data_IF_084211994344
#
_entry.id   IF_084211994344
#
_cell.length_a   1.000
_cell.length_b   1.000
_cell.length_c   1.000
_cell.angle_alpha   90.00
_cell.angle_beta   90.00
_cell.angle_gamma   90.00
#
_symmetry.space_group_name_H-M   'P 1'
#
loop_
_entity.id
_entity.type
_entity.pdbx_description
1 polymer ?
#
# COMPACT_ATOMS: atom_id res chain seq x y z
N UNK A 1 -13.59 -4.97 31.71
CA UNK A 1 -14.16 -4.26 30.45
C UNK A 1 -15.01 -2.94 30.16
N UNK A 2 -14.14 -2.33 29.72
CA UNK A 2 -14.61 -0.72 29.09
C UNK A 2 -15.44 -0.81 28.20
N UNK A 3 -16.77 -0.48 28.22
CA UNK A 3 -17.49 0.01 27.32
C UNK A 3 -17.80 0.89 26.47
N UNK A 4 -17.05 0.97 24.95
CA UNK A 4 -16.30 2.26 23.99
C UNK A 4 -17.62 2.74 23.24
N UNK A 5 -18.15 3.98 22.94
CA UNK A 5 -19.13 4.02 21.81
C UNK A 5 -18.70 3.76 21.00
N UNK A 6 -19.79 3.80 19.57
CA UNK A 6 -19.36 3.43 18.31
C UNK A 6 -18.68 4.09 17.77
N UNK A 7 -18.88 5.76 17.76
CA UNK A 7 -18.33 6.65 16.98
C UNK A 7 -16.72 6.67 17.80
N UNK A 8 -16.49 6.00 19.13
CA UNK A 8 -14.98 5.80 20.22
C UNK A 8 -14.03 4.46 19.32
N UNK A 9 -14.62 4.02 19.03
CA UNK A 9 -14.22 2.78 18.30
C UNK A 9 -13.96 2.65 17.12
N UNK A 10 -14.78 3.45 15.62
CA UNK A 10 -14.50 3.64 14.73
C UNK A 10 -14.04 4.30 13.80
N UNK A 11 -14.04 5.77 14.77
CA UNK A 11 -13.83 7.00 14.36
C UNK A 11 -12.68 7.84 15.10
N UNK A 12 -11.78 7.15 15.27
CA UNK A 12 -11.02 7.53 16.74
C UNK A 12 -10.00 8.87 15.90
N UNK A 13 -9.87 8.93 14.77
CA UNK A 13 -8.97 10.04 13.98
C UNK A 13 -9.84 11.28 14.06
N UNK A 14 -10.92 10.84 13.36
CA UNK A 14 -12.45 12.45 13.28
C UNK A 14 -12.07 13.44 14.33
N UNK A 15 -11.88 13.14 16.25
CA UNK A 15 -11.64 13.34 17.35
C UNK A 15 -10.71 14.60 16.59
N UNK A 16 -9.56 14.33 16.06
CA UNK A 16 -8.44 15.50 16.12
C UNK A 16 -8.69 16.43 14.88
N UNK A 17 -8.83 17.55 15.06
CA UNK A 17 -9.56 18.59 14.34
C UNK A 17 -7.84 19.07 13.41
N UNK A 18 -8.16 19.47 12.13
CA UNK A 18 -7.44 20.10 11.15
C UNK A 18 -5.97 19.10 10.71
N UNK A 19 -6.36 17.73 10.86
CA UNK A 19 -5.56 16.63 10.88
C UNK A 19 -4.84 16.77 9.38
N UNK A 20 -5.03 17.48 8.40
CA UNK A 20 -4.41 17.95 7.68
C UNK A 20 -3.03 18.72 7.22
N UNK A 21 -2.90 19.65 8.55
CA UNK A 21 -2.02 20.86 8.57
C UNK A 21 -0.99 19.97 9.46
N UNK A 22 -0.71 18.35 9.89
CA UNK A 22 0.32 17.71 10.15
C UNK A 22 1.49 17.63 8.80
N UNK A 23 0.98 17.43 7.73
CA UNK A 23 1.46 17.40 6.16
C UNK A 23 1.86 18.36 5.96
N UNK A 24 1.37 19.62 6.39
CA UNK A 24 1.91 20.80 5.37
C UNK A 24 1.20 21.27 4.49
N UNK A 25 1.50 22.01 3.44
CA UNK A 25 0.76 23.07 2.06
C UNK A 25 1.18 21.84 1.01
N UNK A 26 2.20 21.27 1.05
CA UNK A 26 2.41 20.16 0.36
C UNK A 26 1.60 18.94 0.09
N UNK A 27 1.20 18.42 1.24
CA UNK A 27 -0.10 17.10 1.73
C UNK A 27 0.96 16.29 1.78
N UNK A 28 0.14 15.15 1.58
CA UNK A 28 0.94 13.71 1.80
C UNK A 28 0.88 12.45 0.89
N UNK A 29 1.38 11.71 0.99
CA UNK A 29 1.27 10.00 -0.04
C UNK A 29 1.13 9.37 0.88
N UNK A 30 -0.15 8.46 0.99
CA UNK A 30 -0.29 7.28 1.69
C UNK A 30 0.39 6.28 0.98
N UNK A 31 1.13 5.20 1.82
CA UNK A 31 1.77 4.27 0.63
C UNK A 31 1.50 2.68 1.71
N UNK A 32 0.74 1.68 1.18
CA UNK A 32 0.39 0.55 1.65
C UNK A 32 1.17 -0.65 1.16
N UNK A 33 1.44 -1.55 1.87
CA UNK A 33 1.95 -2.56 1.53
C UNK A 33 1.52 -3.88 2.54
N UNK A 34 1.87 -4.76 1.97
CA UNK A 34 1.46 -6.68 2.77
C UNK A 34 2.51 -7.47 2.33
N UNK A 35 3.17 -7.90 3.39
CA UNK A 35 4.25 -8.88 3.53
C UNK A 35 3.84 -10.15 3.67
N UNK A 36 4.19 -11.35 3.36
CA UNK A 36 4.16 -12.53 3.73
C UNK A 36 4.56 -12.63 5.27
N UNK A 37 3.93 -13.86 6.36
CA UNK A 37 4.20 -13.91 7.68
C UNK A 37 5.79 -14.56 7.69
N UNK A 38 6.00 -15.12 6.72
CA UNK A 38 7.46 -15.64 6.45
C UNK A 38 8.81 -14.95 6.45
N UNK A 39 8.27 -13.69 6.07
CA UNK A 39 9.46 -12.42 5.10
C UNK A 39 9.02 -11.11 6.05
N UNK A 40 7.97 -11.11 7.33
CA UNK A 40 7.58 -10.01 7.49
C UNK A 40 8.74 -9.23 8.07
N UNK A 41 9.68 -10.17 9.18
CA UNK A 41 10.21 -9.69 10.18
C UNK A 41 11.46 -8.92 9.19
N UNK A 42 12.19 -9.40 8.43
CA UNK A 42 13.31 -9.25 7.46
C UNK A 42 12.85 -7.81 6.61
N UNK A 43 11.88 -8.23 5.76
CA UNK A 43 11.15 -6.96 4.84
C UNK A 43 11.64 -5.52 5.56
N UNK A 44 10.17 -5.71 6.95
CA UNK A 44 9.92 -4.77 7.78
C UNK A 44 11.15 -3.59 8.13
N UNK A 45 12.00 -4.76 8.70
CA UNK A 45 13.34 -4.39 8.90
C UNK A 45 14.04 -3.53 8.20
N UNK A 46 14.36 -4.18 6.72
CA UNK A 46 14.87 -3.29 5.86
C UNK A 46 14.29 -2.40 5.30
N UNK A 47 12.66 -2.14 5.58
CA UNK A 47 12.17 -1.14 4.82
C UNK A 47 12.38 0.12 5.68
N UNK A 48 12.50 0.11 7.45
CA UNK A 48 12.56 0.98 8.01
C UNK A 48 13.96 1.47 8.15
N UNK A 49 14.79 0.41 7.90
CA UNK A 49 16.09 1.00 7.35
C UNK A 49 16.27 2.19 6.53
N UNK A 50 15.69 1.48 5.72
CA UNK A 50 15.50 2.82 4.01
C UNK A 50 14.63 4.39 5.04
N UNK A 51 13.94 3.94 5.51
CA UNK A 51 13.43 5.10 6.11
C UNK A 51 14.16 6.22 7.05
N UNK A 52 14.90 5.68 7.38
CA UNK A 52 15.76 5.82 8.48
C UNK A 52 16.68 6.60 7.93
N UNK A 53 17.52 6.15 6.98
CA UNK A 53 18.72 6.63 6.56
C UNK A 53 18.15 7.81 5.82
N UNK A 54 17.12 7.71 4.76
CA UNK A 54 16.86 8.45 3.97
C UNK A 54 15.85 9.83 5.01
N UNK A 55 16.11 9.83 6.42
CA UNK A 55 15.48 10.70 7.14
C UNK A 55 13.70 11.03 6.65
N UNK A 56 13.30 9.95 6.10
CA UNK A 56 11.77 9.80 5.76
C UNK A 56 11.15 8.93 7.17
N UNK A 57 9.75 10.37 7.53
CA UNK A 57 8.91 9.58 8.66
C UNK A 57 7.74 9.89 8.49
N UNK A 58 6.84 8.97 8.89
CA UNK A 58 5.36 8.93 8.84
C UNK A 58 4.76 9.50 10.05
N UNK A 59 3.73 10.57 10.17
CA UNK A 59 2.93 10.74 10.80
C UNK A 59 2.27 9.81 11.64
N UNK A 60 1.37 8.92 10.88
CA UNK A 60 0.69 7.63 10.94
C UNK A 60 1.21 6.72 10.13
N UNK A 61 1.92 5.64 10.90
CA UNK A 61 1.77 4.23 10.60
C UNK A 61 1.49 3.13 11.57
N UNK A 62 0.31 2.54 10.84
CA UNK A 62 -0.53 1.12 11.36
C UNK A 62 0.11 -0.47 10.74
N UNK A 63 -0.08 -1.31 11.70
CA UNK A 63 0.65 -2.44 11.19
C UNK A 63 -1.04 -3.36 11.71
N UNK A 64 -1.20 -4.51 10.79
CA UNK A 64 -2.30 -5.02 11.00
C UNK A 64 -1.57 -6.18 10.41
N UNK A 65 -2.14 -7.16 10.63
CA UNK A 65 -2.41 -8.65 10.38
C UNK A 65 -3.52 -8.80 9.58
N UNK A 66 -3.45 -9.85 8.35
CA UNK A 66 -4.27 -9.72 6.82
C UNK A 66 -4.22 -11.45 6.86
N UNK A 67 -5.79 -11.66 6.72
CA UNK A 67 -5.64 -13.26 6.44
C UNK A 67 -5.67 -13.30 5.06
N UNK A 68 -5.99 -14.53 4.18
CA UNK A 68 -6.02 -14.63 3.27
C UNK A 68 -7.12 -14.08 2.16
N UNK A 69 -6.90 -13.81 1.76
CA UNK A 69 -8.09 -12.98 0.37
C UNK A 69 -7.72 -14.06 -1.00
N UNK A 70 -9.15 -13.88 -1.15
CA UNK A 70 -9.34 -14.89 -2.89
C UNK A 70 -9.80 -14.03 -3.90
N UNK A 71 -10.12 -13.13 -3.66
CA UNK A 71 -10.49 -12.23 -4.60
C UNK A 71 -9.69 -11.70 -5.81
N UNK A 72 -10.11 -11.30 -7.36
CA UNK A 72 -8.95 -11.34 -8.25
C UNK A 72 -8.64 -9.82 -7.90
N UNK A 73 -7.48 -9.26 -8.13
CA UNK A 73 -6.32 -8.26 -8.10
C UNK A 73 -6.81 -8.32 -6.51
N UNK A 74 -6.21 -9.33 -5.63
CA UNK A 74 -6.37 -8.76 -4.19
C UNK A 74 -4.98 -8.49 -3.33
N UNK A 75 -4.82 -7.37 -2.66
CA UNK A 75 -4.24 -6.84 -2.34
C UNK A 75 -3.94 -7.73 -0.86
N UNK A 76 -5.05 -8.32 -0.31
CA UNK A 76 -4.40 -9.05 0.68
C UNK A 76 -3.85 -10.44 0.61
N UNK A 77 -2.64 -10.99 1.51
CA UNK A 77 -1.92 -11.94 1.48
C UNK A 77 -1.56 -12.50 3.21
N UNK A 78 -1.90 -13.64 3.31
CA UNK A 78 -1.46 -14.09 4.35
C UNK A 78 -0.34 -13.81 5.44
N UNK A 79 -0.55 -12.45 6.02
CA UNK A 79 0.56 -11.72 6.67
C UNK A 79 0.18 -10.31 7.30
N UNK A 80 1.33 -9.55 7.20
CA UNK A 80 0.72 -8.30 7.43
C UNK A 80 1.00 -7.10 6.74
N UNK A 81 0.13 -6.33 6.67
CA UNK A 81 0.39 -4.69 5.93
C UNK A 81 0.56 -3.80 7.45
N UNK A 82 1.68 -3.09 6.36
CA UNK A 82 2.21 -1.58 6.94
C UNK A 82 0.98 -0.64 6.14
N UNK A 83 0.86 0.49 6.99
CA UNK A 83 0.37 1.24 6.53
C UNK A 83 1.34 2.81 6.70
N UNK A 84 1.74 3.83 5.99
CA UNK A 84 2.20 4.86 6.03
C UNK A 84 1.74 6.39 5.53
N UNK A 85 1.64 7.21 6.09
CA UNK A 85 1.75 8.47 5.50
C UNK A 85 2.01 9.19 5.58
N UNK A 86 3.32 9.91 4.39
CA UNK A 86 4.12 10.70 4.27
C UNK A 86 4.09 11.81 4.21
N UNK A 87 4.44 13.10 4.15
CA UNK A 87 4.65 14.58 4.04
C UNK A 87 5.41 14.09 2.85
N UNK A 88 4.94 15.15 2.10
CA UNK A 88 5.74 14.91 0.41
C UNK A 88 7.20 15.54 0.50
N UNK A 89 7.86 14.67 0.85
CA UNK A 89 9.81 14.98 0.75
C UNK A 89 10.10 14.93 -0.72
N UNK A 90 11.36 15.95 -1.15
CA UNK A 90 11.50 16.01 -2.45
C UNK A 90 12.01 14.79 -2.76
N UNK A 91 12.54 13.74 -2.34
CA UNK A 91 12.87 12.26 -2.83
C UNK A 91 12.32 11.07 -2.39
N UNK A 92 11.05 11.73 -2.13
CA UNK A 92 10.05 10.52 -1.74
C UNK A 92 9.76 9.44 -2.75
N UNK A 93 10.15 9.65 -3.74
CA UNK A 93 9.37 8.68 -5.08
C UNK A 93 10.29 7.96 -4.87
N UNK A 94 11.97 8.11 -4.91
CA UNK A 94 13.09 7.27 -5.02
C UNK A 94 13.30 6.72 -3.84
N UNK A 95 12.87 6.99 -2.62
CA UNK A 95 12.68 5.83 -1.45
C UNK A 95 11.34 5.42 -1.39
N UNK A 96 10.59 5.24 -2.03
CA UNK A 96 9.63 4.42 -2.28
C UNK A 96 9.83 3.51 -3.54
N UNK A 97 10.59 3.73 -4.05
CA UNK A 97 11.04 2.80 -5.50
C UNK A 97 11.68 2.07 -4.62
N UNK A 98 12.53 2.27 -3.69
CA UNK A 98 13.72 1.67 -3.16
C UNK A 98 12.44 0.26 -2.32
N UNK A 99 11.61 0.70 -1.67
CA UNK A 99 10.52 -0.21 -0.83
C UNK A 99 10.02 -0.90 -1.76
N UNK A 100 9.31 -0.48 -3.00
CA UNK A 100 8.47 -1.34 -3.92
C UNK A 100 9.47 -2.69 -3.97
N UNK A 101 11.28 -2.20 -4.11
CA UNK A 101 11.72 -3.48 -4.56
C UNK A 101 12.11 -4.77 -3.29
N UNK A 102 11.84 -3.85 -2.73
CA UNK A 102 11.94 -4.30 -1.19
C UNK A 102 10.43 -5.84 -1.03
N UNK A 103 9.52 -5.04 -1.31
CA UNK A 103 8.54 -5.60 -1.56
C UNK A 103 8.22 -6.54 -2.41
N UNK A 104 8.58 -6.33 -3.79
CA UNK A 104 9.01 -7.65 -4.66
C UNK A 104 9.89 -8.75 -4.11
N UNK A 105 11.08 -8.20 -3.67
CA UNK A 105 12.24 -9.45 -3.11
C UNK A 105 11.75 -9.81 -2.22
N UNK A 106 10.60 -10.00 -1.31
CA UNK A 106 10.03 -10.49 -0.04
C UNK A 106 8.55 -11.28 -0.82
N UNK A 107 7.73 -11.08 -2.01
CA UNK A 107 6.74 -11.03 -2.65
C UNK A 107 5.75 -10.75 -1.93
N UNK A 108 5.52 -9.59 -1.33
CA UNK A 108 4.36 -8.83 -1.19
C UNK A 108 3.86 -7.87 -1.75
N UNK A 109 2.65 -7.07 -1.87
CA UNK A 109 2.28 -6.37 -2.40
C UNK A 109 1.43 -5.42 -2.23
N UNK A 110 1.20 -4.11 -3.24
CA UNK A 110 0.90 -3.17 -2.89
C UNK A 110 -0.84 -2.93 -2.96
N UNK A 111 -1.05 -1.97 -1.79
CA UNK A 111 -2.62 -1.33 -1.90
C UNK A 111 -2.96 -0.47 -3.30
N UNK A 112 -3.83 -0.88 -4.24
CA UNK A 112 -3.85 -0.19 -5.10
C UNK A 112 -4.79 0.96 -4.93
N UNK A 113 -5.25 1.16 -3.63
CA UNK A 113 -6.45 2.08 -3.65
C UNK A 113 -5.89 3.19 -3.16
N UNK A 114 -4.21 2.80 -2.50
CA UNK A 114 -3.38 4.40 -2.01
C UNK A 114 -2.44 4.42 -2.77
N UNK A 115 -2.34 3.67 -3.58
CA UNK A 115 -1.41 3.79 -4.64
C UNK A 115 -1.35 5.16 -5.82
N UNK A 116 -0.65 6.07 -6.18
CA UNK A 116 -0.29 7.05 -7.27
C UNK A 116 0.53 7.16 -8.12
N UNK A 117 1.44 6.21 -7.88
CA UNK A 117 2.62 6.14 -8.37
C UNK A 117 3.57 4.93 -9.28
N UNK A 118 2.94 4.01 -8.43
CA UNK A 118 3.73 2.53 -8.92
C UNK A 118 3.50 2.15 -10.22
N UNK A 119 5.17 1.95 -10.67
CA UNK A 119 5.20 1.20 -12.20
C UNK A 119 4.56 0.03 -13.11
N UNK A 120 4.23 0.09 -14.13
CA UNK A 120 3.50 -1.29 -14.68
C UNK A 120 4.03 -2.08 -14.33
N UNK A 121 5.70 -2.20 -14.54
CA UNK A 121 6.35 -3.58 -14.48
C UNK A 121 6.88 -3.98 -13.14
N UNK A 122 7.23 -3.07 -12.34
CA UNK A 122 6.58 -3.40 -10.71
C UNK A 122 5.63 -4.24 -10.04
N UNK A 123 4.55 -3.36 -10.43
CA UNK A 123 3.46 -4.09 -10.36
C UNK A 123 3.34 -5.27 -10.50
N UNK A 124 3.23 -5.72 -12.00
CA UNK A 124 3.36 -6.93 -12.83
C UNK A 124 4.18 -8.18 -12.03
N UNK A 125 5.32 -7.71 -11.51
CA UNK A 125 5.93 -8.51 -10.67
C UNK A 125 5.46 -8.98 -9.25
N UNK A 126 4.88 -7.97 -8.83
CA UNK A 126 4.25 -8.44 -7.59
C UNK A 126 2.93 -9.11 -7.58
N UNK A 127 1.95 -8.89 -8.87
CA UNK A 127 0.81 -9.53 -9.32
C UNK A 127 1.24 -10.69 -10.27
N UNK A 128 2.16 -11.69 -9.99
CA UNK A 128 2.44 -12.83 -11.08
C UNK A 128 1.56 -13.96 -11.14
N UNK A 129 0.56 -13.96 -10.18
CA UNK A 129 -0.19 -15.21 -9.89
C UNK A 129 -1.27 -15.63 -10.70
N UNK A 130 -1.84 -16.46 -10.86
CA UNK A 130 -3.01 -16.97 -11.52
C UNK A 130 -4.38 -16.22 -11.48
N UNK A 131 -4.67 -15.72 -10.28
CA UNK A 131 -5.84 -15.05 -10.44
C UNK A 131 -5.79 -13.26 -11.13
N UNK A 132 -5.04 -13.15 -11.69
CA UNK A 132 -4.45 -11.46 -12.14
C UNK A 132 -4.63 -12.23 -13.35
N UNK A 133 -3.69 -13.10 -13.92
CA UNK A 133 -4.55 -13.43 -14.99
C UNK A 133 -6.11 -13.63 -15.16
N UNK A 134 -6.80 -14.23 -14.53
CA UNK A 134 -8.09 -14.65 -14.53
C UNK A 134 -9.22 -13.31 -14.66
N UNK A 135 -8.31 -11.91 -13.69
CA UNK A 135 -9.02 -10.71 -14.04
C UNK A 135 -8.88 -10.19 -15.15
N UNK A 136 -7.36 -10.26 -16.02
CA UNK A 136 -7.28 -9.18 -17.72
C UNK A 136 -7.92 -10.48 -18.42
N UNK A 137 -8.07 -11.75 -18.38
CA UNK A 137 -8.93 -12.56 -19.40
C UNK A 137 -10.59 -11.75 -19.67
N UNK A 138 -11.04 -11.57 -18.40
CA UNK A 138 -11.97 -10.92 -18.07
C UNK A 138 -12.44 -9.34 -18.43
N UNK A 139 -11.09 -8.90 -18.03
CA UNK A 139 -11.22 -7.37 -18.96
C UNK A 139 -11.18 -7.75 -20.01
N UNK A 140 -10.47 -8.32 -20.70
CA UNK A 140 -9.99 -8.73 -22.17
C UNK A 140 -11.36 -9.00 -23.01
N UNK A 141 -12.16 -9.96 -22.27
CA UNK A 141 -13.19 -10.39 -22.88
C UNK A 141 -14.45 -9.20 -23.09
N UNK A 142 -14.51 -8.47 -22.42
CA UNK A 142 -15.33 -7.03 -22.35
C UNK A 142 -14.69 -5.93 -22.62
N UNK A 143 -13.48 -6.30 -23.58
CA UNK A 143 -12.65 -4.95 -25.05
C UNK A 143 -12.40 -3.63 -23.71
N UNK A 144 -12.06 -3.94 -22.36
CA UNK A 144 -11.49 -2.94 -22.02
C UNK A 144 -12.34 -1.83 -21.65
N UNK A 145 -13.67 -2.18 -21.61
CA UNK A 145 -14.88 -1.10 -21.46
C UNK A 145 -14.33 0.04 -20.41
N UNK A 146 -14.33 -0.57 -19.27
CA UNK A 146 -14.01 0.20 -18.18
C UNK A 146 -12.61 0.19 -17.97
N UNK A 147 -12.54 1.81 -18.13
CA UNK A 147 -10.84 2.56 -18.02
C UNK A 147 -10.71 3.16 -16.78
N UNK A 148 -9.61 3.71 -16.11
CA UNK A 148 -9.28 4.63 -15.28
C UNK A 148 -7.51 4.67 -15.60
N UNK A 149 -7.26 5.93 -14.68
CA UNK A 149 -5.62 6.58 -15.12
C UNK A 149 -4.81 5.54 -14.31
N UNK A 150 -5.43 4.84 -13.38
CA UNK A 150 -4.47 4.22 -12.85
C UNK A 150 -4.41 2.61 -14.03
N UNK A 151 -5.68 2.03 -14.44
CA UNK A 151 -5.40 0.74 -15.06
C UNK A 151 -4.56 1.20 -16.35
N UNK A 152 -4.46 2.43 -16.52
CA UNK A 152 -3.86 3.06 -18.08
C UNK A 152 -2.15 2.85 -17.60
N UNK A 153 -2.20 3.41 -16.55
CA UNK A 153 -0.61 3.81 -15.48
C UNK A 153 0.00 2.09 -15.43
N UNK A 154 -0.83 1.36 -14.92
CA UNK A 154 -0.34 -0.35 -14.72
C UNK A 154 -0.22 -1.39 -15.85
N UNK A 155 -1.26 -0.89 -17.01
CA UNK A 155 -1.33 -1.30 -18.44
C UNK A 155 -2.28 -2.82 -17.76
N UNK A 156 -3.42 -3.04 -17.29
CA UNK A 156 -4.16 -3.75 -16.84
C UNK A 156 -5.46 -3.09 -17.34
#
# INVERSE_FOLDING_TARGET
>A
KKQLSINDYFYQLDKIKNFNILYGGNGFISYQLAIPYKNSEKAITEILKILQINKIFSFVSVMKSLGRNDGFLSFGIKGFTLVFDFPIYKNIDDVLDKIDNIVIKFKGNIYLTKDSRIESNKFKKMQSGFKNKKFLEIRNKNKKIFQSLQAERLKI
#
